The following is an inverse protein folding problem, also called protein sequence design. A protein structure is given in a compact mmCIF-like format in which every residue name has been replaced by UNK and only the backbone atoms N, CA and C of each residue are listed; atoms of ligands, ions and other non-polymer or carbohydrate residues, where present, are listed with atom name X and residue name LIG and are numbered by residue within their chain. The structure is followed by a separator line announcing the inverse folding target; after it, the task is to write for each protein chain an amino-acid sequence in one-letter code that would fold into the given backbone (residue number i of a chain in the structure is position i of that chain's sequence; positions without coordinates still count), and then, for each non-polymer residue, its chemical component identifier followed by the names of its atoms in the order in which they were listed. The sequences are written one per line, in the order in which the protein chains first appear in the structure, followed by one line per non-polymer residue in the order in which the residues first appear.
data_IF_158672730026
#
_entry.id   IF_158672730026
#
_cell.length_a   1.000
_cell.length_b   1.000
_cell.length_c   1.000
_cell.angle_alpha   90.00
_cell.angle_beta   90.00
_cell.angle_gamma   90.00
#
_symmetry.space_group_name_H-M   'P 1'
#
loop_
_entity.id
_entity.type
_entity.pdbx_description
1 polymer ?
#
# COMPACT_ATOMS: atom_id res chain seq x y z
N UNK A 1 23.46 33.08 31.73
CA UNK A 1 23.61 32.26 33.15
C UNK A 1 22.26 31.23 33.96
N UNK A 2 22.04 32.35 34.79
CA UNK A 2 20.81 32.10 35.47
C UNK A 2 19.53 32.39 34.72
N UNK A 3 19.54 32.41 33.73
CA UNK A 3 17.94 32.46 33.64
C UNK A 3 17.57 31.25 32.52
N UNK A 4 18.99 30.29 31.80
CA UNK A 4 18.94 28.86 31.96
C UNK A 4 18.35 28.16 32.65
N UNK A 5 19.11 28.12 33.63
CA UNK A 5 19.29 26.75 35.11
C UNK A 5 17.11 27.29 35.82
N UNK A 6 16.78 28.19 35.58
CA UNK A 6 15.04 28.29 35.80
C UNK A 6 14.42 28.15 34.47
N UNK A 7 14.73 27.83 33.63
CA UNK A 7 14.42 27.36 32.82
C UNK A 7 14.29 25.83 32.55
N UNK A 8 15.79 25.34 32.71
CA UNK A 8 15.54 23.79 32.86
C UNK A 8 14.81 23.73 34.05
N UNK A 9 15.16 24.12 35.34
CA UNK A 9 14.17 23.78 36.52
C UNK A 9 12.53 23.53 36.00
N UNK A 10 11.95 24.22 35.38
CA UNK A 10 10.57 24.36 35.10
C UNK A 10 10.53 23.43 33.94
N UNK A 11 10.84 23.26 33.09
CA UNK A 11 11.39 22.02 31.88
C UNK A 11 11.02 20.64 32.93
N UNK A 12 11.78 20.40 33.44
CA UNK A 12 11.89 19.03 34.60
C UNK A 12 10.41 19.03 35.65
N UNK A 13 10.08 20.05 36.06
CA UNK A 13 9.26 20.41 36.91
C UNK A 13 7.75 19.78 36.05
N UNK A 14 7.43 20.59 34.58
CA UNK A 14 6.56 19.52 33.60
C UNK A 14 6.55 18.47 33.02
N UNK A 15 7.26 18.01 33.11
CA UNK A 15 7.94 16.66 32.61
C UNK A 15 7.60 15.45 33.73
N UNK A 16 7.77 15.67 34.86
CA UNK A 16 7.37 14.88 36.45
C UNK A 16 6.35 15.14 36.32
N UNK A 17 5.26 16.28 36.08
CA UNK A 17 3.63 16.59 36.27
C UNK A 17 2.98 15.48 34.99
N UNK A 18 3.27 15.65 33.69
CA UNK A 18 3.10 14.95 32.47
C UNK A 18 3.28 13.57 32.90
N UNK A 19 4.39 12.94 33.64
CA UNK A 19 4.59 11.52 33.65
C UNK A 19 3.80 11.30 34.81
N UNK A 20 3.28 11.70 35.58
CA UNK A 20 2.73 11.22 36.54
C UNK A 20 1.00 11.80 36.13
N UNK A 21 0.64 12.48 35.06
CA UNK A 21 -0.38 12.46 34.43
C UNK A 21 -0.65 11.16 33.83
N UNK A 22 0.11 10.88 33.48
CA UNK A 22 0.17 9.19 31.90
C UNK A 22 0.33 8.46 32.96
N UNK A 23 0.93 8.23 33.97
CA UNK A 23 0.39 6.92 34.78
C UNK A 23 -0.43 6.49 35.52
N UNK A 24 -1.98 8.14 35.74
CA UNK A 24 -2.44 8.00 36.27
C UNK A 24 -3.17 7.31 34.89
N UNK A 25 -3.45 7.99 33.58
CA UNK A 25 -4.30 7.63 32.54
C UNK A 25 -4.28 6.28 32.40
N UNK A 26 -2.91 5.39 32.43
CA UNK A 26 -2.90 3.78 32.22
C UNK A 26 -2.99 3.38 33.75
N UNK A 27 -3.67 3.90 34.89
CA UNK A 27 -3.87 3.45 36.02
C UNK A 27 -5.43 3.03 35.86
N UNK A 28 -5.95 4.07 35.42
CA UNK A 28 -7.69 4.37 34.60
C UNK A 28 -7.67 3.27 33.82
N UNK A 29 -7.23 2.80 32.59
CA UNK A 29 -7.22 2.41 31.09
C UNK A 29 -7.68 1.09 31.36
N UNK A 30 -6.21 0.84 32.76
CA UNK A 30 -6.18 -0.56 33.18
C UNK A 30 -7.78 -1.06 34.02
N UNK A 31 -8.30 0.03 34.44
CA UNK A 31 -9.77 -0.33 35.02
C UNK A 31 -10.77 -0.72 34.48
N UNK A 32 -11.05 0.54 33.91
CA UNK A 32 -12.16 0.25 32.82
C UNK A 32 -12.25 -0.21 32.06
N UNK A 33 -10.93 -0.92 31.06
CA UNK A 33 -11.08 -2.18 30.13
C UNK A 33 -12.26 -3.17 30.24
N UNK A 34 -13.31 -3.12 29.99
CA UNK A 34 -14.51 -3.72 29.67
C UNK A 34 -13.87 -4.80 28.47
N UNK A 35 -13.26 -5.56 27.85
CA UNK A 35 -13.04 -6.47 27.42
C UNK A 35 -12.63 -6.40 25.99
N UNK A 36 -11.66 -5.58 25.33
CA UNK A 36 -10.55 -5.66 24.46
C UNK A 36 -9.23 -6.62 24.92
N UNK A 37 -9.76 -8.10 24.56
CA UNK A 37 -8.78 -9.05 24.78
C UNK A 37 -7.04 -8.67 24.53
N UNK A 38 -6.25 -9.05 24.69
CA UNK A 38 -4.88 -8.87 24.58
C UNK A 38 -4.33 -8.69 22.95
N UNK A 39 -3.68 -7.17 22.28
CA UNK A 39 -3.48 -7.82 20.68
C UNK A 39 -2.48 -8.91 20.24
N UNK A 40 -3.10 -10.21 19.92
CA UNK A 40 -2.59 -10.60 19.20
C UNK A 40 -2.34 -10.26 17.96
N UNK A 41 -1.19 -10.44 17.75
CA UNK A 41 -0.50 -9.93 16.39
C UNK A 41 -1.37 -9.60 15.27
N UNK A 42 -0.89 -9.27 14.60
CA UNK A 42 -2.64 -8.35 13.31
C UNK A 42 -2.27 -9.67 12.37
N UNK A 43 -1.23 -10.30 12.28
CA UNK A 43 -0.61 -11.27 11.32
C UNK A 43 -1.13 -12.74 11.98
N UNK A 44 -1.26 -12.92 13.44
CA UNK A 44 -2.27 -14.41 13.65
C UNK A 44 -3.33 -14.16 13.88
N UNK A 45 -3.96 -12.74 14.40
CA UNK A 45 -5.47 -12.53 14.12
C UNK A 45 -5.94 -13.13 12.86
N UNK A 46 -4.93 -12.61 11.91
CA UNK A 46 -5.25 -12.90 10.17
C UNK A 46 -5.45 -14.01 10.00
N UNK A 47 -4.38 -14.91 10.30
CA UNK A 47 -4.20 -16.43 9.89
C UNK A 47 -5.02 -17.48 10.86
N UNK A 48 -5.61 -16.76 11.96
CA UNK A 48 -6.62 -17.29 12.79
C UNK A 48 -8.12 -17.21 12.15
N UNK A 49 -8.30 -16.04 11.73
CA UNK A 49 -9.42 -15.83 10.53
C UNK A 49 -9.93 -16.20 9.39
N UNK A 50 -8.26 -16.67 8.62
CA UNK A 50 -8.57 -17.33 7.52
C UNK A 50 -8.72 -18.68 7.67
N UNK A 51 -9.02 -19.00 8.93
CA UNK A 51 -8.97 -20.57 8.86
C UNK A 51 -10.68 -20.85 9.20
N UNK A 52 -11.23 -19.49 9.94
CA UNK A 52 -12.37 -19.88 9.97
C UNK A 52 -13.34 -19.63 9.34
N UNK A 53 -14.04 -20.51 8.52
CA UNK A 53 -14.96 -20.50 7.47
C UNK A 53 -16.29 -19.37 7.88
N UNK A 54 -16.37 -18.72 6.96
CA UNK A 54 -17.43 -17.71 6.73
C UNK A 54 -18.48 -18.08 7.60
N UNK A 55 -19.05 -17.62 8.26
CA UNK A 55 -20.62 -18.26 9.54
C UNK A 55 -21.59 -17.97 8.26
N UNK A 56 -22.74 -18.35 8.17
CA UNK A 56 -23.99 -17.99 7.23
C UNK A 56 -24.67 -17.27 7.67
N UNK A 57 -24.58 -16.09 8.88
CA UNK A 57 -25.36 -14.85 8.90
C UNK A 57 -24.28 -13.97 8.38
N UNK A 58 -23.32 -14.18 7.87
CA UNK A 58 -22.14 -13.36 6.85
C UNK A 58 -23.48 -13.11 5.76
N UNK A 59 -23.93 -11.59 5.58
CA UNK A 59 -24.49 -11.09 3.84
C UNK A 59 -23.38 -11.43 2.65
N UNK A 60 -22.17 -11.15 3.28
CA UNK A 60 -21.34 -12.08 2.16
C UNK A 60 -21.19 -12.98 1.62
N UNK A 61 -21.59 -14.02 2.73
CA UNK A 61 -21.70 -15.35 2.42
C UNK A 61 -23.11 -15.89 1.37
N UNK A 62 -23.90 -15.42 2.03
CA UNK A 62 -25.09 -15.37 1.24
C UNK A 62 -25.23 -14.95 -0.43
N UNK A 63 -24.36 -14.17 -0.75
CA UNK A 63 -24.40 -13.17 -1.78
C UNK A 63 -23.33 -14.31 -2.53
N UNK A 64 -22.20 -14.86 -1.90
CA UNK A 64 -21.45 -16.24 -2.46
C UNK A 64 -22.45 -16.80 -2.65
N UNK A 65 -22.81 -17.55 -2.00
CA UNK A 65 -23.79 -18.95 -2.11
C UNK A 65 -25.08 -18.58 -3.35
N UNK A 66 -25.77 -17.04 -3.58
CA UNK A 66 -26.69 -16.92 -4.67
C UNK A 66 -25.39 -17.11 -5.88
N UNK A 67 -24.25 -16.83 -5.93
CA UNK A 67 -23.00 -16.82 -7.24
C UNK A 67 -23.21 -18.32 -7.26
N UNK A 68 -23.47 -19.42 -6.68
CA UNK A 68 -23.19 -20.73 -6.58
C UNK A 68 -22.08 -21.04 -6.10
N UNK A 69 -21.46 -20.19 -4.89
CA UNK A 69 -20.24 -21.13 -4.09
C UNK A 69 -20.88 -22.21 -3.04
N UNK A 70 -20.40 -23.46 -2.80
CA UNK A 70 -20.89 -24.39 -1.94
C UNK A 70 -19.67 -24.42 -1.13
N UNK A 71 -20.35 -24.80 0.12
CA UNK A 71 -19.19 -24.85 1.80
C UNK A 71 -18.37 -25.65 1.31
N UNK A 72 -16.94 -25.70 1.36
CA UNK A 72 -16.24 -26.73 0.99
C UNK A 72 -15.19 -26.81 -0.47
N UNK A 73 -16.41 -26.07 -1.02
CA UNK A 73 -15.81 -26.12 -2.75
C UNK A 73 -14.89 -24.95 -3.07
N UNK A 74 -14.08 -24.74 -3.84
CA UNK A 74 -12.95 -23.78 -4.47
C UNK A 74 -13.73 -23.40 -5.49
N UNK A 75 -13.71 -21.70 -5.63
CA UNK A 75 -14.28 -20.73 -6.56
C UNK A 75 -13.27 -21.05 -7.57
N UNK A 76 -14.13 -21.26 -8.61
CA UNK A 76 -13.53 -21.44 -10.29
C UNK A 76 -13.80 -22.77 -10.98
N UNK A 77 -13.55 -22.18 -12.50
CA UNK A 77 -14.12 -23.37 -13.16
C UNK A 77 -13.18 -25.08 -13.52
N UNK A 78 -13.42 -25.48 -12.56
CA UNK A 78 -13.32 -27.28 -12.94
C UNK A 78 -14.44 -27.20 -13.98
N UNK A 79 -14.23 -27.28 -15.29
CA UNK A 79 -14.82 -27.60 -16.79
C UNK A 79 -16.16 -28.28 -16.75
N UNK A 80 -17.09 -27.65 -16.49
CA UNK A 80 -18.37 -28.45 -16.50
C UNK A 80 -18.96 -28.64 -17.72
N UNK A 81 -18.51 -29.91 -17.86
CA UNK A 81 -18.98 -31.09 -18.81
C UNK A 81 -20.26 -31.17 -17.73
N UNK A 82 -21.56 -31.33 -18.62
CA UNK A 82 -22.44 -31.40 -17.80
C UNK A 82 -23.19 -33.18 -17.43
N UNK A 83 -23.05 -33.80 -16.53
CA UNK A 83 -23.83 -35.05 -16.10
C UNK A 83 -24.10 -35.01 -14.76
N UNK A 84 -25.13 -35.54 -14.44
CA UNK A 84 -25.89 -35.49 -13.39
C UNK A 84 -25.35 -36.44 -12.84
N UNK A 85 -25.62 -36.72 -11.22
CA UNK A 85 -25.18 -37.92 -10.26
C UNK A 85 -24.21 -38.72 -9.65
N UNK A 86 -23.90 -38.78 -8.67
CA UNK A 86 -23.27 -40.12 -8.10
C UNK A 86 -22.11 -39.68 -7.27
N UNK A 87 -21.75 -40.42 -5.97
CA UNK A 87 -20.59 -40.68 -5.26
C UNK A 87 -19.43 -40.88 -6.09
N UNK A 88 -18.24 -40.81 -5.74
CA UNK A 88 -17.03 -41.14 -5.56
C UNK A 88 -16.14 -40.45 -5.55
N UNK A 89 -15.21 -40.03 -4.50
CA UNK A 89 -13.82 -40.78 -4.29
C UNK A 89 -12.84 -40.63 -5.30
N UNK A 90 -11.01 -40.68 -4.82
CA UNK A 90 -10.07 -40.63 -4.97
C UNK A 90 -9.23 -39.23 -5.67
N UNK A 91 -7.97 -38.70 -5.29
CA UNK A 91 -6.78 -39.40 -4.80
C UNK A 91 -5.72 -39.22 -6.17
N UNK A 92 -4.84 -38.44 -5.20
CA UNK A 92 -3.29 -37.94 -5.99
C UNK A 92 -3.42 -37.22 -7.20
N UNK A 93 -2.68 -36.29 -7.45
CA UNK A 93 -0.83 -36.48 -7.00
C UNK A 93 -0.01 -36.27 -8.62
N UNK A 94 0.96 -35.03 -8.21
CA UNK A 94 2.08 -35.68 -9.09
C UNK A 94 2.20 -34.78 -10.11
N UNK A 95 3.14 -33.51 -10.28
CA UNK A 95 3.95 -33.64 -11.39
C UNK A 95 3.32 -32.60 -12.93
N UNK A 96 4.36 -32.10 -13.60
CA UNK A 96 5.68 -31.64 -13.90
C UNK A 96 5.41 -30.52 -15.17
N UNK A 97 6.98 -29.56 -15.28
CA UNK A 97 7.47 -29.19 -16.24
C UNK A 97 6.88 -28.44 -17.42
N UNK A 98 7.22 -27.34 -18.21
CA UNK A 98 7.22 -27.00 -19.36
C UNK A 98 7.13 -25.59 -20.03
N UNK A 99 7.91 -25.34 -20.32
CA UNK A 99 7.82 -23.15 -20.71
C UNK A 99 7.70 -23.15 -21.64
N UNK A 100 8.33 -21.93 -22.79
CA UNK A 100 8.15 -21.20 -23.92
C UNK A 100 7.22 -20.28 -24.03
N UNK A 101 7.49 -18.82 -24.50
CA UNK A 101 8.60 -18.35 -25.44
C UNK A 101 7.53 -17.86 -26.61
N UNK A 102 7.15 -16.55 -26.62
CA UNK A 102 6.04 -15.83 -27.35
C UNK A 102 7.58 -14.86 -27.98
N UNK A 103 7.61 -14.73 -29.18
CA UNK A 103 8.10 -13.86 -30.38
C UNK A 103 7.23 -12.91 -30.87
N UNK A 104 7.56 -11.55 -31.05
CA UNK A 104 7.71 -10.80 -31.91
C UNK A 104 6.04 -10.62 -32.93
N UNK A 105 6.20 -8.90 -32.65
CA UNK A 105 5.71 -8.14 -33.65
C UNK A 105 5.18 -7.12 -33.01
N UNK A 106 5.31 -5.43 -34.00
CA UNK A 106 5.52 -5.05 -35.00
C UNK A 106 5.84 -3.54 -35.25
N UNK A 107 6.28 -3.33 -36.43
CA UNK A 107 6.78 -2.18 -37.07
C UNK A 107 6.22 -0.76 -36.50
N UNK A 108 7.52 0.01 -36.43
CA UNK A 108 7.67 0.99 -36.92
C UNK A 108 6.23 2.22 -37.77
N UNK A 109 5.78 3.12 -36.84
CA UNK A 109 5.22 4.47 -37.33
C UNK A 109 6.52 5.70 -37.53
N UNK A 110 6.79 6.82 -38.49
CA UNK A 110 6.96 7.32 -38.56
C UNK A 110 7.01 9.05 -38.20
N UNK A 111 7.43 9.59 -37.38
CA UNK A 111 7.87 11.31 -37.56
C UNK A 111 6.94 12.64 -37.14
N UNK A 112 7.50 13.29 -36.30
CA UNK A 112 6.70 14.39 -36.66
C UNK A 112 6.60 15.66 -35.36
N UNK A 113 7.55 16.76 -34.84
CA UNK A 113 7.32 17.57 -34.50
C UNK A 113 7.57 18.52 -33.09
N UNK A 114 8.44 19.12 -32.97
CA UNK A 114 8.61 20.38 -32.64
C UNK A 114 8.20 20.73 -31.07
N UNK A 115 8.95 20.91 -29.62
CA UNK A 115 8.82 22.39 -29.65
C UNK A 115 10.30 22.61 -28.25
N UNK A 116 11.30 23.42 -28.54
CA UNK A 116 12.37 24.26 -27.39
C UNK A 116 11.78 23.90 -26.02
N UNK A 117 12.03 24.15 -25.06
CA UNK A 117 13.37 24.57 -24.44
C UNK A 117 13.20 24.89 -23.10
N UNK A 118 14.77 25.37 -22.52
CA UNK A 118 15.00 25.63 -21.10
C UNK A 118 14.74 24.71 -20.32
N UNK A 119 16.32 24.09 -19.56
CA UNK A 119 17.52 24.67 -19.01
C UNK A 119 16.85 25.38 -17.52
N UNK A 120 17.45 24.38 -16.47
CA UNK A 120 17.23 24.02 -15.41
C UNK A 120 19.05 24.66 -14.73
N UNK A 121 18.56 26.07 -14.48
CA UNK A 121 19.90 26.46 -13.62
C UNK A 121 19.12 26.47 -11.77
N UNK A 122 19.91 25.39 -10.88
CA UNK A 122 19.22 25.46 -9.70
C UNK A 122 20.07 27.30 -8.99
N UNK A 123 18.87 27.44 -8.36
CA UNK A 123 19.64 28.36 -6.86
C UNK A 123 18.46 28.08 -5.69
N UNK A 124 19.72 27.88 -4.35
CA UNK A 124 18.94 27.01 -3.61
C UNK A 124 18.65 28.62 -2.48
N UNK A 125 17.87 28.55 -1.64
CA UNK A 125 17.55 29.36 -0.45
C UNK A 125 16.60 30.41 -0.57
N UNK A 126 15.35 29.89 -0.19
CA UNK A 126 14.46 31.25 1.15
C UNK A 126 14.02 30.11 2.05
N UNK A 127 13.74 31.06 3.30
CA UNK A 127 13.04 30.50 4.67
C UNK A 127 11.86 31.29 4.83
N UNK A 128 10.82 30.91 3.72
CA UNK A 128 9.63 31.65 3.47
C UNK A 128 8.65 30.80 4.15
N UNK A 129 8.24 31.82 5.37
CA UNK A 129 6.26 30.91 5.83
C UNK A 129 5.93 30.22 4.66
N UNK A 130 5.51 28.83 5.06
CA UNK A 130 4.44 28.14 4.48
C UNK A 130 3.56 28.32 4.41
N UNK A 131 3.07 29.45 3.54
CA UNK A 131 1.98 29.66 2.49
C UNK A 131 1.54 28.19 2.00
N UNK A 132 0.32 27.64 1.75
CA UNK A 132 0.02 26.09 1.81
C UNK A 132 -0.28 26.73 0.42
N UNK A 133 0.88 25.26 -0.32
CA UNK A 133 1.22 25.36 -1.67
C UNK A 133 -0.28 24.35 -2.46
N UNK A 134 -0.76 25.42 -3.56
CA UNK A 134 -1.44 24.86 -4.24
C UNK A 134 -1.73 23.59 -4.43
N UNK A 135 -2.76 22.90 -4.71
CA UNK A 135 -3.16 21.61 -4.83
C UNK A 135 -1.98 20.97 -5.52
N UNK A 136 -2.09 21.69 -6.65
CA UNK A 136 -0.92 21.26 -8.00
C UNK A 136 0.22 21.40 -8.07
N UNK A 137 0.76 22.25 -6.97
CA UNK A 137 2.46 22.55 -6.66
C UNK A 137 2.93 21.54 -6.03
N UNK A 138 2.07 20.82 -4.75
CA UNK A 138 1.43 20.07 -3.79
C UNK A 138 2.14 18.65 -4.85
N UNK A 139 1.23 18.09 -5.43
CA UNK A 139 1.17 17.26 -6.46
C UNK A 139 2.42 17.18 -7.30
N UNK A 140 2.58 18.39 -7.71
CA UNK A 140 4.33 18.43 -8.51
C UNK A 140 5.68 18.34 -7.72
N UNK A 141 5.68 18.54 -6.31
CA UNK A 141 6.69 18.41 -5.31
C UNK A 141 6.74 16.69 -4.93
N UNK A 142 5.22 16.18 -5.08
CA UNK A 142 4.97 15.06 -4.10
C UNK A 142 5.94 13.66 -5.42
N UNK A 143 5.40 14.10 -6.66
CA UNK A 143 5.75 13.27 -7.98
C UNK A 143 7.17 13.29 -8.38
N UNK A 144 7.89 14.47 -7.71
CA UNK A 144 9.25 14.76 -7.68
C UNK A 144 9.86 14.25 -7.10
N UNK A 145 9.55 14.41 -5.82
CA UNK A 145 10.01 13.41 -4.28
C UNK A 145 10.21 11.79 -4.60
N UNK A 146 8.75 11.06 -4.72
CA UNK A 146 8.81 9.87 -5.54
C UNK A 146 9.64 9.21 -6.26
N UNK A 147 10.02 10.45 -7.78
CA UNK A 147 10.98 9.80 -8.58
C UNK A 147 12.84 10.10 -8.20
N UNK A 148 12.53 11.48 -7.43
CA UNK A 148 13.89 11.31 -7.06
C UNK A 148 14.66 10.71 -5.85
N UNK A 149 13.91 10.30 -4.60
CA UNK A 149 14.69 9.77 -3.95
C UNK A 149 13.98 7.57 -3.89
N UNK A 150 12.82 7.76 -4.72
CA UNK A 150 12.53 6.07 -4.70
C UNK A 150 11.81 5.71 -6.02
N UNK A 151 12.52 5.99 -6.66
CA UNK A 151 12.57 5.87 -8.27
C UNK A 151 11.87 5.27 -8.66
N UNK A 152 10.23 5.96 -8.79
CA UNK A 152 9.12 5.25 -8.18
C UNK A 152 8.19 6.69 -9.36
N UNK A 153 8.09 5.68 -10.63
CA UNK A 153 6.55 6.79 -11.30
C UNK A 153 4.96 6.25 -10.84
N UNK A 154 4.58 7.20 -10.53
CA UNK A 154 2.74 7.22 -10.18
C UNK A 154 2.00 7.03 -11.09
N UNK A 155 2.62 7.19 -12.48
CA UNK A 155 1.09 7.16 -13.47
C UNK A 155 1.69 5.35 -14.08
N UNK A 156 3.14 5.26 -14.14
CA UNK A 156 2.95 3.40 -14.77
C UNK A 156 2.77 2.91 -12.97
N UNK A 157 3.28 3.06 -12.15
CA UNK A 157 2.60 2.67 -11.03
C UNK A 157 3.76 1.48 -10.97
N UNK A 158 4.76 1.41 -10.86
CA UNK A 158 6.24 0.50 -10.66
C UNK A 158 7.28 1.45 -9.97
N UNK A 159 7.76 0.98 -9.10
CA UNK A 159 9.78 1.24 -9.13
C UNK A 159 10.83 0.85 -9.93
N UNK A 160 11.98 1.60 -10.47
CA UNK A 160 12.54 1.39 -11.63
C UNK A 160 13.93 1.17 -10.23
N UNK A 161 14.72 0.34 -10.76
CA UNK A 161 16.14 -0.08 -9.78
C UNK A 161 17.18 1.23 -10.04
N UNK A 162 17.16 2.17 -10.95
CA UNK A 162 18.13 3.47 -10.59
C UNK A 162 17.19 4.32 -11.62
N UNK A 163 17.97 6.02 -11.28
CA UNK A 163 16.81 6.76 -11.84
C UNK A 163 17.42 6.89 -13.43
N UNK A 164 18.27 6.42 -13.71
CA UNK A 164 18.82 6.05 -15.40
C UNK A 164 17.53 5.62 -16.00
N UNK A 165 17.28 4.07 -15.50
CA UNK A 165 16.16 3.43 -16.20
C UNK A 165 14.96 3.82 -16.10
N UNK A 166 14.48 4.82 -15.17
CA UNK A 166 13.31 5.56 -15.01
C UNK A 166 13.22 7.00 -15.88
N UNK A 167 14.58 6.92 -16.41
CA UNK A 167 14.42 8.36 -16.94
C UNK A 167 14.57 8.05 -18.39
N UNK A 168 14.83 6.37 -18.77
CA UNK A 168 15.29 5.92 -20.41
C UNK A 168 13.42 5.25 -20.54
N UNK A 169 13.01 4.49 -19.97
CA UNK A 169 11.74 3.57 -19.54
C UNK A 169 10.61 4.25 -19.44
N UNK A 170 10.37 4.98 -18.80
CA UNK A 170 9.21 5.80 -17.91
C UNK A 170 8.48 7.32 -19.54
N UNK A 171 7.80 6.91 -19.68
CA UNK A 171 6.78 7.78 -20.93
C UNK A 171 7.16 9.04 -20.53
N UNK A 172 7.18 9.42 -19.58
CA UNK A 172 7.62 11.20 -18.95
C UNK A 172 7.06 11.36 -17.37
N UNK A 173 6.90 12.25 -17.15
CA UNK A 173 6.58 13.29 -15.96
C UNK A 173 5.02 13.38 -15.30
N UNK A 174 4.40 13.96 -16.03
CA UNK A 174 2.92 14.15 -16.46
C UNK A 174 2.12 12.93 -16.45
N UNK A 175 1.25 13.27 -16.57
CA UNK A 175 -0.77 12.11 -17.08
C UNK A 175 -0.64 11.86 -18.48
N UNK A 176 0.21 12.80 -19.03
CA UNK A 176 -1.05 12.95 -20.56
C UNK A 176 0.24 12.38 -21.17
N UNK A 177 1.78 12.23 -20.80
CA UNK A 177 2.70 11.55 -21.57
C UNK A 177 2.95 10.19 -20.96
N UNK A 178 1.61 9.60 -20.23
CA UNK A 178 1.13 8.26 -19.77
C UNK A 178 0.39 7.37 -20.51
#
# INVERSE_FOLDING_TARGET
MEEEDELDSLLDAYAAEAAAQNQRLLAKSSSQGRGRGQPVSMLAARQAGLQEPLGAGNKGFALLKAMGYQEGAGLGSRQRRREADGEGSDGGGGAEDGGGGLAGHDLLAQGGGVLAGAGAAAEAGDAGCAAPLGLSEQLELLLRHLRDLHTYCYFCGCSYDSAEELAEVCPGLTEEEH
#
